data_IF_627539346339
#
_entry.id   IF_627539346339
#
_cell.length_a   1.000
_cell.length_b   1.000
_cell.length_c   1.000
_cell.angle_alpha   90.00
_cell.angle_beta   90.00
_cell.angle_gamma   90.00
#
_symmetry.space_group_name_H-M   'P 1'
#
loop_
_entity.id
_entity.type
_entity.pdbx_description
1 polymer ?
#
# COMPACT_ATOMS: atom_id res chain seq x y z
N UNK A 1 28.43 -44.92 -35.93
CA UNK A 1 27.48 -45.17 -34.88
C UNK A 1 27.45 -43.95 -33.73
N UNK A 2 29.12 -44.30 -33.36
CA UNK A 2 29.16 -43.48 -31.50
C UNK A 2 29.85 -42.05 -32.56
N UNK A 3 30.32 -41.70 -33.22
CA UNK A 3 30.20 -40.11 -33.73
C UNK A 3 28.77 -39.60 -33.93
N UNK A 4 27.62 -40.48 -34.85
CA UNK A 4 26.61 -39.52 -35.19
C UNK A 4 25.97 -39.59 -33.60
N UNK A 5 25.85 -40.66 -32.64
CA UNK A 5 25.37 -40.64 -31.21
C UNK A 5 25.66 -39.48 -30.37
N UNK A 6 27.14 -39.09 -30.40
CA UNK A 6 27.40 -37.91 -29.60
C UNK A 6 27.35 -36.98 -30.10
N UNK A 7 26.91 -36.25 -31.57
CA UNK A 7 26.80 -35.43 -32.21
C UNK A 7 25.09 -35.04 -31.73
N UNK A 8 24.32 -35.72 -31.86
CA UNK A 8 22.72 -36.30 -31.32
C UNK A 8 22.93 -35.76 -30.48
N UNK A 9 23.75 -36.62 -28.93
CA UNK A 9 23.81 -35.61 -27.78
C UNK A 9 23.98 -34.45 -27.55
N UNK A 10 24.56 -34.16 -28.01
CA UNK A 10 25.04 -32.65 -28.13
C UNK A 10 24.04 -31.43 -28.48
N UNK A 11 23.71 -31.99 -29.38
CA UNK A 11 22.33 -31.23 -29.88
C UNK A 11 21.09 -31.03 -28.76
N UNK A 12 20.73 -32.42 -28.59
CA UNK A 12 19.78 -32.96 -27.39
C UNK A 12 20.36 -32.00 -26.28
N UNK A 13 21.48 -32.01 -25.52
CA UNK A 13 21.97 -31.11 -24.57
C UNK A 13 22.03 -29.28 -24.92
N UNK A 14 22.17 -28.82 -26.17
CA UNK A 14 21.94 -27.60 -26.57
C UNK A 14 20.57 -26.75 -26.12
N UNK A 15 19.40 -28.25 -27.06
CA UNK A 15 18.06 -27.48 -27.26
C UNK A 15 17.45 -27.84 -25.29
N UNK A 16 18.10 -28.47 -25.20
CA UNK A 16 17.37 -28.28 -23.48
C UNK A 16 18.14 -27.16 -22.70
N UNK A 17 19.39 -26.95 -22.99
CA UNK A 17 19.99 -25.69 -21.82
C UNK A 17 19.44 -24.57 -22.73
N UNK A 18 18.86 -23.93 -23.77
CA UNK A 18 18.01 -23.35 -24.35
C UNK A 18 16.67 -23.18 -24.01
N UNK A 19 16.02 -24.40 -23.60
CA UNK A 19 14.58 -24.30 -22.83
C UNK A 19 14.95 -23.96 -21.28
N UNK A 20 15.38 -24.53 -20.62
CA UNK A 20 16.21 -24.11 -19.12
C UNK A 20 16.07 -22.57 -19.15
N UNK A 21 17.16 -22.17 -20.55
CA UNK A 21 17.38 -20.42 -20.35
C UNK A 21 16.22 -20.00 -20.69
N UNK A 22 15.40 -20.39 -21.36
CA UNK A 22 14.22 -19.55 -21.56
C UNK A 22 13.40 -19.65 -20.60
N UNK A 23 12.79 -20.42 -19.83
CA UNK A 23 12.03 -21.04 -18.93
C UNK A 23 12.62 -19.82 -17.03
N UNK A 24 13.91 -20.15 -16.97
CA UNK A 24 14.38 -19.18 -15.97
C UNK A 24 14.20 -17.70 -16.21
N UNK A 25 14.49 -17.17 -17.70
CA UNK A 25 14.01 -15.99 -18.63
C UNK A 25 12.46 -15.30 -18.07
N UNK A 26 11.50 -16.03 -18.10
CA UNK A 26 10.14 -15.63 -18.17
C UNK A 26 9.71 -15.95 -16.81
N UNK A 27 10.33 -16.90 -15.41
CA UNK A 27 10.06 -16.61 -14.26
C UNK A 27 10.86 -15.94 -13.86
N UNK A 28 12.11 -15.37 -14.24
CA UNK A 28 12.36 -13.52 -13.54
C UNK A 28 11.26 -12.76 -13.96
N UNK A 29 11.44 -12.34 -15.21
CA UNK A 29 10.56 -11.48 -15.46
C UNK A 29 9.03 -11.56 -14.73
N UNK A 30 8.47 -12.96 -14.60
CA UNK A 30 6.72 -12.81 -13.99
C UNK A 30 7.37 -12.56 -12.24
N UNK A 31 8.43 -12.90 -11.56
CA UNK A 31 7.93 -13.11 -10.15
C UNK A 31 8.88 -12.21 -9.47
N UNK A 32 10.00 -11.83 -10.42
CA UNK A 32 10.96 -10.96 -10.27
C UNK A 32 11.55 -9.73 -10.21
N UNK A 33 11.09 -9.38 -11.72
CA UNK A 33 11.49 -8.32 -11.90
C UNK A 33 10.68 -7.04 -11.46
N UNK A 34 12.10 -5.53 -11.21
CA UNK A 34 11.53 -4.46 -10.76
C UNK A 34 11.22 -3.73 -11.66
N UNK A 35 9.94 -3.20 -11.57
CA UNK A 35 9.59 -1.99 -12.13
C UNK A 35 9.13 -0.51 -11.46
N UNK A 36 9.91 0.49 -11.89
CA UNK A 36 9.74 1.33 -11.20
C UNK A 36 8.17 2.58 -11.99
N UNK A 37 7.35 2.54 -11.00
CA UNK A 37 5.99 2.86 -11.55
C UNK A 37 6.34 4.17 -11.19
N UNK A 38 6.15 4.86 -10.16
CA UNK A 38 6.39 6.65 -9.81
C UNK A 38 7.20 6.32 -8.76
N UNK A 39 7.85 7.64 -8.76
CA UNK A 39 8.66 8.37 -7.50
C UNK A 39 8.19 10.07 -7.23
N UNK A 40 7.74 10.10 -5.80
CA UNK A 40 7.76 10.97 -4.76
C UNK A 40 8.92 11.85 -3.90
N UNK A 41 9.06 12.75 -4.20
CA UNK A 41 10.59 13.35 -3.89
C UNK A 41 9.77 14.41 -2.73
N UNK A 42 10.70 14.50 -1.15
CA UNK A 42 10.80 15.35 -0.15
C UNK A 42 10.78 16.72 -0.66
N UNK A 43 9.72 17.75 -0.10
CA UNK A 43 9.53 19.18 -0.32
C UNK A 43 10.87 20.13 -0.26
N UNK A 44 11.49 19.50 0.77
CA UNK A 44 13.29 20.26 0.81
C UNK A 44 14.26 19.24 -0.10
N UNK A 45 13.83 18.40 -0.80
CA UNK A 45 14.61 17.19 -2.10
C UNK A 45 15.78 16.26 -1.65
N UNK A 46 15.62 16.36 -0.76
CA UNK A 46 16.59 15.28 0.33
C UNK A 46 16.07 13.54 0.54
N UNK A 47 15.10 13.83 0.59
CA UNK A 47 14.66 12.25 0.91
C UNK A 47 13.37 12.20 -0.74
N UNK A 48 13.29 10.84 -0.84
CA UNK A 48 12.84 9.97 -2.66
C UNK A 48 12.42 9.09 -1.82
N UNK A 49 11.11 9.09 -2.25
CA UNK A 49 10.12 7.66 -2.56
C UNK A 49 10.03 7.12 -3.66
N UNK A 50 10.17 5.80 -3.71
CA UNK A 50 10.30 4.90 -5.45
C UNK A 50 9.07 4.00 -4.98
N UNK A 51 7.60 3.63 -5.83
CA UNK A 51 6.92 2.64 -6.14
C UNK A 51 7.60 2.30 -7.19
N UNK A 52 7.42 0.76 -6.73
CA UNK A 52 7.42 -0.30 -7.64
C UNK A 52 7.16 -1.17 -7.70
N UNK A 53 6.77 -1.87 -8.66
CA UNK A 53 6.08 -2.75 -9.00
C UNK A 53 6.84 -4.84 -8.95
N UNK A 54 6.83 -5.41 -8.27
CA UNK A 54 7.46 -6.57 -8.41
C UNK A 54 7.01 -7.71 -9.26
N UNK A 55 7.50 -8.42 -10.57
CA UNK A 55 6.69 -9.12 -10.93
C UNK A 55 5.56 -8.63 -11.81
N UNK A 56 4.54 -9.55 -12.39
CA UNK A 56 3.65 -9.30 -13.09
C UNK A 56 2.29 -9.31 -11.64
N UNK A 57 1.36 -8.94 -12.29
CA UNK A 57 0.01 -9.53 -11.17
C UNK A 57 -0.27 -10.46 -11.57
N UNK A 58 -0.79 -11.59 -10.21
CA UNK A 58 -1.33 -13.16 -10.68
C UNK A 58 -2.26 -12.46 -11.69
N UNK A 59 -2.30 -13.97 -12.42
CA UNK A 59 -3.36 -14.16 -13.44
C UNK A 59 -4.69 -15.18 -12.95
N UNK A 60 -5.56 -15.16 -13.52
CA UNK A 60 -6.61 -13.85 -14.36
C UNK A 60 -6.86 -12.71 -13.58
N UNK A 61 -6.92 -12.70 -12.11
CA UNK A 61 -7.41 -11.93 -10.94
C UNK A 61 -7.17 -11.63 -9.73
N UNK A 62 -5.38 -11.89 -9.83
CA UNK A 62 -4.91 -12.46 -8.42
C UNK A 62 -3.94 -10.85 -8.15
N UNK A 63 -3.33 -10.93 -6.73
CA UNK A 63 -2.83 -9.65 -6.28
C UNK A 63 -1.74 -9.29 -7.52
N UNK A 64 -1.61 -8.14 -7.26
CA UNK A 64 -0.23 -7.35 -7.57
C UNK A 64 1.03 -7.10 -6.67
N UNK A 65 2.01 -7.78 -6.69
CA UNK A 65 3.16 -7.67 -5.77
C UNK A 65 4.03 -6.02 -6.05
N UNK A 66 4.01 -5.25 -4.71
CA UNK A 66 4.37 -4.00 -4.75
C UNK A 66 5.65 -3.89 -3.89
N UNK A 67 6.47 -2.62 -3.97
CA UNK A 67 8.00 -2.48 -2.80
C UNK A 67 7.83 -0.83 -2.98
N UNK A 68 7.85 0.03 -1.65
CA UNK A 68 7.92 1.08 -1.35
C UNK A 68 9.82 1.10 -0.74
N UNK A 69 10.85 1.89 -1.70
CA UNK A 69 11.54 2.13 -1.48
C UNK A 69 12.04 4.02 -0.98
N UNK A 70 12.35 4.24 0.09
CA UNK A 70 12.74 5.55 0.67
C UNK A 70 14.31 5.22 0.63
N UNK A 71 14.60 6.49 -0.18
CA UNK A 71 16.44 7.24 -0.16
C UNK A 71 16.34 8.45 0.69
N UNK A 72 17.56 8.52 1.22
CA UNK A 72 18.34 9.31 1.33
C UNK A 72 19.71 9.89 0.62
N UNK A 73 19.07 10.85 -0.67
CA UNK A 73 20.38 10.69 -1.74
C UNK A 73 20.69 9.20 -2.22
N UNK A 74 21.75 8.58 -1.86
CA UNK A 74 22.27 6.85 -2.43
C UNK A 74 22.09 6.18 -1.83
N UNK A 75 21.68 5.95 -0.04
CA UNK A 75 21.78 5.55 0.67
C UNK A 75 20.12 5.04 0.94
N UNK A 76 19.74 3.72 0.71
CA UNK A 76 18.59 3.10 1.42
C UNK A 76 18.22 3.33 2.39
N UNK A 77 17.34 4.10 2.93
CA UNK A 77 16.52 3.90 4.34
C UNK A 77 16.23 3.29 4.67
N UNK A 78 14.90 2.93 3.82
CA UNK A 78 14.05 1.52 4.43
C UNK A 78 13.01 1.18 2.81
N UNK A 79 12.94 -0.08 3.24
CA UNK A 79 11.92 -0.51 2.15
C UNK A 79 10.92 -1.68 2.67
N UNK A 80 9.76 -1.67 2.21
CA UNK A 80 8.42 -2.28 2.48
C UNK A 80 8.01 -2.92 1.19
N UNK A 81 7.83 -4.34 1.07
CA UNK A 81 6.90 -5.19 0.18
C UNK A 81 5.22 -4.71 0.57
N UNK A 82 4.71 -5.07 -0.40
CA UNK A 82 3.02 -4.75 0.21
C UNK A 82 2.82 -5.81 -1.61
N UNK A 83 1.17 -5.88 -0.96
CA UNK A 83 0.22 -6.50 -2.18
C UNK A 83 -1.02 -5.85 -2.24
N UNK A 84 -1.42 -5.76 -3.33
CA UNK A 84 -2.81 -5.16 -3.98
C UNK A 84 -3.37 -5.82 -4.19
N UNK A 85 -4.76 -6.15 -4.18
CA UNK A 85 -5.76 -6.74 -4.70
C UNK A 85 -6.70 -5.65 -5.69
N UNK A 86 -6.07 -6.19 -6.76
CA UNK A 86 -6.88 -4.90 -7.92
C UNK A 86 -6.89 -5.92 -9.03
N UNK A 87 -8.04 -6.81 -9.03
CA UNK A 87 -8.60 -7.90 -10.00
C UNK A 87 -7.40 -7.84 -10.63
N UNK A 88 -6.06 -8.90 -11.31
CA UNK A 88 -5.14 -8.90 -11.84
C UNK A 88 -4.89 -7.14 -12.37
N UNK A 89 -4.93 -6.58 -12.02
CA UNK A 89 -4.73 -5.22 -12.28
C UNK A 89 -3.30 -4.74 -12.10
N UNK A 90 -2.17 -4.02 -13.07
CA UNK A 90 -0.75 -4.09 -12.28
C UNK A 90 -0.83 -2.69 -11.62
N UNK A 91 -0.07 -2.43 -10.94
CA UNK A 91 0.64 -0.75 -10.02
C UNK A 91 0.75 -0.62 -10.92
N UNK A 92 0.56 1.21 -10.26
CA UNK A 92 0.29 2.62 -11.14
C UNK A 92 0.47 3.07 -10.20
N UNK A 93 0.76 4.49 -10.84
CA UNK A 93 0.90 6.15 -9.86
C UNK A 93 -0.98 6.10 -8.98
N UNK A 94 -1.67 5.50 -9.69
CA UNK A 94 -2.76 5.89 -9.11
C UNK A 94 -3.40 4.94 -7.89
N UNK A 95 -2.60 4.09 -7.54
CA UNK A 95 -2.59 3.15 -6.55
C UNK A 95 -2.04 3.56 -5.20
N UNK A 96 -1.50 4.89 -5.09
CA UNK A 96 -0.91 5.33 -3.64
C UNK A 96 -1.14 7.16 -3.85
N UNK A 97 -1.10 7.10 -2.64
CA UNK A 97 -0.63 8.83 -2.19
C UNK A 97 -0.57 9.18 -1.26
N UNK A 98 0.74 10.18 -2.05
CA UNK A 98 1.92 10.61 -0.48
C UNK A 98 2.05 11.84 0.37
N UNK A 99 2.11 11.49 1.40
CA UNK A 99 1.82 12.72 2.19
C UNK A 99 3.30 12.97 3.30
N UNK A 100 4.22 14.33 2.87
CA UNK A 100 5.44 14.13 2.96
C UNK A 100 4.99 15.23 4.61
N UNK A 101 5.98 14.49 5.72
CA UNK A 101 6.11 15.46 7.38
C UNK A 101 7.49 15.61 7.08
N UNK A 102 7.65 16.37 8.30
CA UNK A 102 9.08 16.43 9.16
C UNK A 102 10.18 15.22 9.26
N UNK A 103 9.38 14.17 10.11
CA UNK A 103 9.35 12.98 10.47
C UNK A 103 9.79 12.11 9.69
N UNK A 104 8.66 11.91 8.84
CA UNK A 104 8.22 10.63 7.64
C UNK A 104 7.78 10.91 6.62
N UNK A 105 7.39 9.76 5.96
CA UNK A 105 6.12 9.97 4.97
C UNK A 105 5.54 8.84 4.96
N UNK A 106 3.83 9.57 4.35
CA UNK A 106 3.32 8.82 4.77
C UNK A 106 2.36 8.18 3.32
N UNK A 107 2.28 6.66 3.21
CA UNK A 107 1.60 6.35 2.05
C UNK A 107 1.05 5.50 2.41
N UNK A 108 -0.25 6.63 1.62
CA UNK A 108 -1.59 5.83 1.54
C UNK A 108 -2.07 4.58 0.10
N UNK A 109 -2.15 3.32 0.07
CA UNK A 109 -2.11 2.31 -0.59
C UNK A 109 -3.75 1.87 -1.02
N UNK A 110 -4.01 2.05 -2.27
CA UNK A 110 -4.67 1.92 -2.47
C UNK A 110 -5.53 0.74 -3.88
N UNK A 111 -5.97 -0.20 -3.33
CA UNK A 111 -6.62 -1.27 -4.36
C UNK A 111 -8.21 -1.28 -4.74
N UNK A 112 -8.22 -2.14 -5.69
CA UNK A 112 -9.72 -2.24 -6.00
C UNK A 112 -10.97 -3.08 -5.29
N UNK A 113 -9.99 -4.07 -4.41
CA UNK A 113 -10.61 -5.35 -3.83
C UNK A 113 -10.56 -5.40 -2.17
N UNK A 114 -9.90 -4.37 -1.75
CA UNK A 114 -9.53 -4.27 -0.54
C UNK A 114 -9.66 -2.79 0.27
N UNK A 115 -9.30 -3.06 1.56
CA UNK A 115 -9.61 -1.74 2.42
C UNK A 115 -7.89 -0.98 2.30
N UNK A 116 -7.80 0.43 1.85
CA UNK A 116 -6.86 1.28 1.71
C UNK A 116 -5.28 0.92 2.83
N UNK A 117 -4.50 0.88 2.67
CA UNK A 117 -3.27 0.54 3.95
C UNK A 117 -2.70 1.93 4.15
N UNK A 118 -2.24 2.00 4.69
CA UNK A 118 -1.63 3.32 5.19
C UNK A 118 0.11 3.02 5.57
N UNK A 119 0.97 3.46 5.21
CA UNK A 119 2.38 2.80 5.33
C UNK A 119 2.81 4.20 6.02
N UNK A 120 3.30 4.01 6.93
CA UNK A 120 4.36 5.32 7.13
C UNK A 120 5.76 4.58 7.68
N UNK A 121 6.77 5.55 6.78
CA UNK A 121 8.24 5.77 6.66
C UNK A 121 8.82 6.57 7.39
N UNK A 122 9.61 6.69 8.58
CA UNK A 122 10.15 7.24 9.32
C UNK A 122 11.79 7.56 8.48
N UNK A 123 12.18 8.78 8.55
CA UNK A 123 13.67 8.63 8.34
C UNK A 123 14.67 8.37 9.21
N UNK A 124 14.27 7.70 10.24
CA UNK A 124 15.37 6.94 11.40
C UNK A 124 15.30 5.47 10.58
N UNK A 125 14.85 5.28 9.62
CA UNK A 125 14.67 3.67 9.11
C UNK A 125 13.42 2.81 9.72
N UNK A 126 12.80 3.13 10.96
CA UNK A 126 11.69 2.62 11.19
C UNK A 126 10.41 2.88 10.43
N UNK A 127 9.00 1.85 10.77
CA UNK A 127 8.07 1.79 9.80
C UNK A 127 6.74 1.40 10.60
N UNK A 128 5.93 1.76 10.19
CA UNK A 128 4.47 1.38 10.53
C UNK A 128 3.57 1.44 9.33
N UNK A 129 2.79 -0.31 9.74
CA UNK A 129 1.60 -0.32 8.58
C UNK A 129 0.08 -0.42 9.00
N UNK A 130 -0.69 -0.05 8.64
CA UNK A 130 -1.69 -0.09 9.40
C UNK A 130 -2.81 -0.05 8.25
N UNK A 131 -3.75 -1.22 8.12
CA UNK A 131 -4.98 -0.88 7.22
C UNK A 131 -6.27 -0.22 7.52
N UNK A 132 -6.16 0.93 7.25
CA UNK A 132 -7.89 1.44 7.30
C UNK A 132 -8.85 0.96 7.06
N UNK A 133 -9.47 0.35 8.27
CA UNK A 133 -11.10 -0.34 8.41
C UNK A 133 -11.92 1.14 8.06
N UNK A 134 -12.75 1.38 7.43
CA UNK A 134 -13.75 1.69 7.60
C UNK A 134 -14.53 2.06 9.18
N UNK A 135 -14.13 3.03 9.79
CA UNK A 135 -14.96 3.61 11.23
C UNK A 135 -16.50 3.16 11.55
N UNK A 136 -17.00 2.71 10.11
CA UNK A 136 -18.57 2.53 10.03
C UNK A 136 -18.54 1.03 10.79
N UNK A 137 -17.61 0.53 11.65
CA UNK A 137 -17.71 -0.96 11.67
C UNK A 137 -16.88 -0.62 13.04
N UNK A 138 -16.96 0.33 14.02
CA UNK A 138 -16.75 0.76 15.20
C UNK A 138 -18.33 0.47 15.73
N UNK A 139 -18.43 -1.14 16.32
CA UNK A 139 -19.58 -0.86 16.91
C UNK A 139 -19.44 -0.42 18.07
N UNK A 140 -19.72 0.96 18.49
CA UNK A 140 -19.80 1.51 19.67
C UNK A 140 -20.57 1.26 20.90
N UNK A 141 -19.75 0.26 21.60
CA UNK A 141 -20.24 -0.85 22.77
C UNK A 141 -20.93 0.45 23.29
N UNK A 142 -22.35 0.80 23.56
CA UNK A 142 -23.10 1.65 23.91
C UNK A 142 -23.12 0.98 25.64
N UNK A 143 -22.65 1.28 27.07
CA UNK A 143 -23.29 0.59 27.72
C UNK A 143 -24.84 0.72 27.74
N UNK A 144 -24.78 -0.32 28.16
CA UNK A 144 -26.49 -0.79 28.30
C UNK A 144 -27.28 0.12 29.21
N UNK A 145 -28.41 0.63 29.03
CA UNK A 145 -29.05 1.78 29.95
C UNK A 145 -29.54 0.78 30.99
N UNK A 146 -29.08 0.21 31.85
CA UNK A 146 -28.75 -0.68 33.04
C UNK A 146 -27.86 0.35 34.35
N UNK A 147 -28.18 1.43 34.50
CA UNK A 147 -27.79 2.21 35.73
C UNK A 147 -27.66 3.40 35.91
N UNK A 148 -28.43 4.37 35.19
CA UNK A 148 -28.75 5.78 35.65
C UNK A 148 -29.46 5.88 37.06
N UNK A 149 -28.00 6.27 37.82
CA UNK A 149 -28.44 6.63 39.21
C UNK A 149 -28.82 8.15 39.28
N UNK A 150 -30.44 8.64 39.54
CA UNK A 150 -30.76 9.77 39.66
C UNK A 150 -30.22 10.64 40.29
N UNK A 151 -28.66 10.85 40.57
CA UNK A 151 -28.40 11.39 41.39
C UNK A 151 -27.07 12.62 40.37
N UNK A 152 -26.94 12.86 39.18
CA UNK A 152 -26.82 14.02 38.54
C UNK A 152 -27.64 14.65 37.89
N UNK A 153 -28.53 15.32 38.10
CA UNK A 153 -29.11 16.44 37.29
C UNK A 153 -28.20 17.74 36.68
N UNK A 154 -28.03 16.88 35.34
CA UNK A 154 -26.89 17.96 34.29
C UNK A 154 -27.46 18.59 33.81
N UNK A 155 -27.38 20.08 33.67
CA UNK A 155 -28.25 21.15 33.49
C UNK A 155 -28.51 20.87 32.05
N UNK A 156 -29.64 20.72 30.87
CA UNK A 156 -29.34 21.22 29.93
C UNK A 156 -29.02 22.13 29.23
N UNK A 157 -27.97 22.23 28.74
CA UNK A 157 -27.39 23.54 28.20
C UNK A 157 -27.45 23.05 26.71
N UNK A 158 -28.72 23.52 26.33
CA UNK A 158 -29.68 23.70 24.99
C UNK A 158 -28.00 24.01 23.69
N UNK A 159 -27.51 22.89 23.08
CA UNK A 159 -26.60 23.09 21.99
C UNK A 159 -28.00 23.35 20.86
N UNK A 160 -27.96 24.43 20.42
CA UNK A 160 -28.72 25.14 19.01
C UNK A 160 -27.86 24.66 18.13
N UNK A 161 -28.31 23.74 16.91
CA UNK A 161 -27.96 23.28 15.82
C UNK A 161 -28.38 23.79 14.75
N UNK A 162 -27.88 25.03 14.35
CA UNK A 162 -28.39 25.57 13.13
C UNK A 162 -27.85 24.77 11.84
N UNK A 163 -28.65 24.53 10.84
CA UNK A 163 -28.14 23.78 9.65
C UNK A 163 -28.19 25.12 9.18
N UNK A 164 -26.98 24.92 7.78
CA UNK A 164 -26.81 26.21 6.93
C UNK A 164 -27.97 25.81 5.89
N UNK A 165 -28.68 26.95 4.94
CA UNK A 165 -29.17 26.43 3.12
C UNK A 165 -28.56 25.39 2.97
N UNK A 166 -27.32 24.82 2.86
CA UNK A 166 -26.49 23.51 2.02
C UNK A 166 -26.66 22.54 3.07
N UNK A 167 -26.94 22.06 4.05
CA UNK A 167 -27.07 21.10 5.06
C UNK A 167 -26.16 20.51 5.91
N UNK A 168 -24.76 21.89 5.76
CA UNK A 168 -23.81 21.50 6.46
C UNK A 168 -23.92 21.83 8.27
N UNK A 169 -23.75 20.99 9.18
CA UNK A 169 -23.78 21.14 10.58
C UNK A 169 -22.40 21.85 10.95
N UNK A 170 -22.81 22.99 11.48
CA UNK A 170 -21.76 23.97 11.97
C UNK A 170 -21.89 24.04 13.53
N UNK A 171 -20.63 23.75 14.12
CA UNK A 171 -20.30 24.03 15.47
C UNK A 171 -19.99 25.34 16.25
N UNK A 172 -21.37 25.86 16.53
CA UNK A 172 -20.65 27.40 17.37
C UNK A 172 -20.24 27.16 18.38
N UNK A 173 -19.14 27.33 18.85
CA UNK A 173 -18.94 27.27 20.48
C UNK A 173 -18.76 28.65 20.91
N UNK A 174 -19.71 29.15 21.56
CA UNK A 174 -19.48 30.36 22.67
C UNK A 174 -18.79 30.03 23.75
N UNK A 175 -17.82 30.67 23.83
CA UNK A 175 -16.76 30.76 25.36
C UNK A 175 -16.80 32.43 26.06
N UNK A 176 -17.50 32.62 26.86
CA UNK A 176 -17.49 33.30 27.94
C UNK A 176 -16.97 34.25 27.70
#
# INVERSE_FOLDING_TARGET
MKKFLKIMLCIMGSLLAVIVAFWFSISYTVNYKKTTCDTSVSPDGKYELTLQAVGEPDWPFGSASGRLVLMEGKDKISQTDFELHNDGGSITSSCWKVTWYEDYVEVILSGEEQFDEQVILYFDGTKEIQQLTDIADIEVDYPSEEKLDESRVITEQSLDVELNDWGEVQFVSYLP
#
